data_IF_595129581236
#
_entry.id   IF_595129581236
#
_cell.length_a   1.000
_cell.length_b   1.000
_cell.length_c   1.000
_cell.angle_alpha   90.00
_cell.angle_beta   90.00
_cell.angle_gamma   90.00
#
_symmetry.space_group_name_H-M   'P 1'
#
loop_
_entity.id
_entity.type
_entity.pdbx_description
1 polymer ?
#
# COMPACT_ATOMS: atom_id res chain seq x y z
N UNK A 1 -1.95 -11.76 2.41
CA UNK A 1 -2.70 -10.49 3.70
C UNK A 1 -2.74 -11.44 4.83
N UNK A 2 -3.61 -11.93 4.69
CA UNK A 2 -4.31 -12.92 5.88
C UNK A 2 -3.04 -13.49 7.47
N UNK A 3 -1.98 -14.09 6.70
CA UNK A 3 -1.25 -15.09 7.06
C UNK A 3 -0.68 -13.60 8.13
N UNK A 4 0.34 -12.58 7.55
CA UNK A 4 1.26 -11.73 8.14
C UNK A 4 -0.07 -10.98 9.35
N UNK A 5 -1.51 -10.82 9.55
CA UNK A 5 -2.41 -10.47 10.11
C UNK A 5 -2.70 -11.29 11.70
N UNK A 6 -2.87 -12.80 11.19
CA UNK A 6 -3.26 -13.43 12.19
C UNK A 6 -1.51 -14.00 13.34
N UNK A 7 -0.44 -13.52 12.51
CA UNK A 7 0.76 -13.47 14.05
C UNK A 7 0.57 -12.11 14.26
N UNK A 8 0.29 -11.18 13.31
CA UNK A 8 0.62 -9.32 14.20
C UNK A 8 -1.06 -9.30 15.77
N UNK A 9 -1.62 -10.73 15.10
CA UNK A 9 -2.83 -10.14 16.32
C UNK A 9 -2.33 -11.34 17.35
N UNK A 10 -1.76 -12.44 16.83
CA UNK A 10 -1.38 -13.44 18.19
C UNK A 10 -0.28 -12.61 18.99
N UNK A 11 0.71 -11.68 18.70
CA UNK A 11 2.06 -11.82 19.34
C UNK A 11 1.51 -10.32 19.91
N UNK A 12 0.09 -9.32 19.82
CA UNK A 12 -0.15 -8.26 20.20
C UNK A 12 -0.49 -8.97 21.64
N UNK A 13 -1.62 -10.61 21.53
CA UNK A 13 -2.40 -11.06 22.91
C UNK A 13 -1.00 -11.44 23.54
N UNK A 14 0.09 -11.72 23.43
CA UNK A 14 1.57 -12.25 24.20
C UNK A 14 1.93 -10.51 24.66
N UNK A 15 2.18 -9.56 24.69
CA UNK A 15 2.65 -8.62 24.84
C UNK A 15 1.45 -6.70 24.96
N UNK A 16 1.18 -7.00 26.48
CA UNK A 16 0.13 -5.80 26.60
C UNK A 16 0.68 -4.45 26.20
N UNK A 17 1.99 -4.50 26.26
CA UNK A 17 2.56 -2.99 26.04
C UNK A 17 3.13 -2.55 24.52
N UNK A 18 2.87 -3.83 24.07
CA UNK A 18 3.09 -3.58 22.30
C UNK A 18 1.89 -3.78 21.18
N UNK A 19 0.16 -4.06 22.02
CA UNK A 19 -0.95 -4.13 21.43
C UNK A 19 -0.99 -3.18 20.38
N UNK A 20 -1.14 -1.91 21.29
CA UNK A 20 -1.27 -0.81 20.61
C UNK A 20 -0.65 -0.05 19.12
N UNK A 21 0.66 -0.63 18.63
CA UNK A 21 1.72 -0.64 18.16
C UNK A 21 1.03 -1.72 16.23
N UNK A 22 1.29 -2.80 17.50
CA UNK A 22 0.52 -3.65 16.31
C UNK A 22 -1.18 -3.99 15.82
N UNK A 23 -2.19 -2.75 16.36
CA UNK A 23 -3.13 -2.63 16.61
C UNK A 23 -2.94 -1.37 14.89
N UNK A 24 -2.02 -0.58 15.18
CA UNK A 24 -1.59 0.92 14.19
C UNK A 24 -1.03 0.13 12.83
N UNK A 25 -0.18 -1.31 12.88
CA UNK A 25 0.25 -1.30 12.10
C UNK A 25 -0.72 -2.55 11.04
N UNK A 26 -1.94 -3.03 12.14
CA UNK A 26 -2.98 -3.74 11.12
C UNK A 26 -3.62 -2.79 10.11
N UNK A 27 -4.02 -1.62 11.16
CA UNK A 27 -4.83 -0.46 10.28
C UNK A 27 -4.28 0.10 9.47
N UNK A 28 -2.57 0.51 9.16
CA UNK A 28 -1.83 1.20 7.73
C UNK A 28 -2.23 0.05 6.82
N UNK A 29 -1.90 -1.30 7.27
CA UNK A 29 -1.67 -2.37 6.36
C UNK A 29 -3.46 -2.51 5.48
N UNK A 30 -4.71 -2.04 5.94
CA UNK A 30 -5.94 -1.96 5.65
C UNK A 30 -5.84 -0.72 4.74
N UNK A 31 -5.03 0.08 5.16
CA UNK A 31 -5.57 1.30 4.16
C UNK A 31 -3.90 1.10 2.66
N UNK A 32 -3.41 0.12 2.94
CA UNK A 32 -2.15 0.18 1.90
C UNK A 32 -3.15 -0.46 0.71
N UNK A 33 -2.59 0.63 -0.36
CA UNK A 33 -3.32 1.14 -1.75
C UNK A 33 -2.65 -0.47 -2.16
N UNK A 34 -3.52 -1.24 -2.69
CA UNK A 34 -3.74 -2.50 -3.92
C UNK A 34 -4.60 -2.59 -5.11
N UNK A 35 -3.90 -2.46 -6.10
CA UNK A 35 -4.51 -2.55 -7.30
C UNK A 35 -5.44 -3.38 -7.35
N UNK A 36 -6.95 -3.32 -7.92
CA UNK A 36 -7.87 -4.17 -8.12
C UNK A 36 -8.06 -4.42 -9.22
N UNK A 37 -8.40 -5.94 -9.79
CA UNK A 37 -8.80 -6.16 -10.91
C UNK A 37 -9.86 -5.58 -11.72
N UNK A 38 -10.99 -5.13 -10.87
CA UNK A 38 -12.32 -4.89 -11.09
C UNK A 38 -13.10 -3.37 -10.73
N UNK A 39 -11.41 -2.41 -10.91
CA UNK A 39 -12.03 -1.19 -10.40
C UNK A 39 -11.17 -0.34 -11.56
N UNK A 40 -11.77 0.72 -11.97
CA UNK A 40 -11.82 1.54 -12.99
C UNK A 40 -11.11 3.15 -12.47
N UNK A 41 -9.85 2.64 -11.38
CA UNK A 41 -9.01 3.86 -10.96
C UNK A 41 -7.73 4.21 -11.76
N UNK A 42 -7.87 5.43 -11.84
CA UNK A 42 -7.11 6.24 -12.42
C UNK A 42 -5.96 6.10 -11.49
N UNK A 43 -4.71 6.32 -12.57
CA UNK A 43 -3.49 6.72 -12.05
C UNK A 43 -2.81 7.63 -11.08
N UNK A 44 -3.56 8.88 -11.23
CA UNK A 44 -3.38 9.65 -10.12
C UNK A 44 -4.29 9.42 -9.12
N UNK A 45 -5.15 8.56 -8.72
CA UNK A 45 -5.95 8.10 -7.27
C UNK A 45 -5.11 7.47 -6.64
N UNK A 46 -4.60 6.56 -7.40
CA UNK A 46 -3.69 5.40 -7.38
C UNK A 46 -2.34 5.76 -6.70
N UNK A 47 -1.60 7.14 -7.12
CA UNK A 47 -0.43 8.09 -6.53
C UNK A 47 -0.68 8.22 -5.52
N UNK A 48 -2.35 9.15 -5.04
CA UNK A 48 -2.65 9.66 -4.02
C UNK A 48 -3.05 8.83 -2.77
N UNK A 49 -3.27 8.15 -2.83
CA UNK A 49 -3.75 6.76 -1.63
C UNK A 49 -2.51 6.63 -1.84
N UNK A 50 -1.38 5.95 -2.54
CA UNK A 50 -0.07 5.96 -1.53
C UNK A 50 0.73 6.98 -0.71
N UNK A 51 0.90 8.20 -1.63
CA UNK A 51 1.06 9.40 -1.37
C UNK A 51 0.52 9.12 0.48
N UNK A 52 -0.66 9.44 0.38
CA UNK A 52 -1.22 9.90 2.04
C UNK A 52 -1.02 8.19 2.89
N UNK A 53 -0.95 7.04 2.47
CA UNK A 53 -0.46 6.23 3.48
C UNK A 53 0.93 5.96 3.98
N UNK A 54 1.78 6.54 2.71
CA UNK A 54 2.96 6.95 3.29
C UNK A 54 3.65 7.80 4.09
N UNK A 55 2.58 8.99 3.81
CA UNK A 55 2.57 9.82 4.80
C UNK A 55 2.34 9.27 6.26
N UNK A 56 0.99 8.40 6.54
CA UNK A 56 0.81 8.17 7.81
C UNK A 56 1.72 6.99 8.31
N UNK A 57 2.68 6.47 7.78
CA UNK A 57 4.04 5.61 7.97
C UNK A 57 4.78 6.41 8.63
N UNK A 58 5.16 7.57 7.84
CA UNK A 58 5.99 8.36 8.21
C UNK A 58 5.88 9.01 9.40
N UNK A 59 4.46 9.43 9.83
CA UNK A 59 3.92 10.25 11.14
C UNK A 59 4.08 9.01 12.36
N UNK A 60 4.04 7.84 12.01
CA UNK A 60 4.08 6.99 13.25
C UNK A 60 5.85 6.37 13.31
N UNK A 61 6.87 6.67 12.37
CA UNK A 61 7.96 6.38 12.68
C UNK A 61 8.70 7.96 13.80
N UNK A 62 7.92 9.05 13.01
CA UNK A 62 8.35 10.14 13.58
C UNK A 62 8.12 10.24 15.48
N UNK A 63 6.67 9.65 15.28
CA UNK A 63 6.04 9.89 16.88
C UNK A 63 6.91 8.85 17.65
N UNK A 64 8.14 8.18 17.10
CA UNK A 64 8.68 7.01 17.40
C UNK A 64 7.70 5.81 18.01
N UNK A 65 6.82 5.61 17.45
CA UNK A 65 5.55 4.32 17.70
C UNK A 65 6.10 3.18 17.33
N UNK A 66 6.77 3.07 17.13
CA UNK A 66 7.62 1.59 16.62
C UNK A 66 9.04 1.60 17.03
N UNK A 67 9.85 2.30 17.74
CA UNK A 67 10.86 2.66 18.39
C UNK A 67 12.06 0.95 19.24
N UNK A 68 10.66 0.61 20.12
CA UNK A 68 10.81 -0.74 20.75
C UNK A 68 10.63 -2.14 19.64
N UNK A 69 10.41 -1.83 18.45
CA UNK A 69 10.47 -3.28 17.48
C UNK A 69 10.87 -2.47 16.06
N UNK A 70 12.21 -3.32 16.26
CA UNK A 70 12.60 -2.58 14.49
C UNK A 70 12.20 -3.63 13.60
N UNK A 71 11.50 -4.44 13.70
CA UNK A 71 10.70 -4.97 12.44
C UNK A 71 9.76 -4.62 11.83
N UNK A 72 8.73 -4.10 13.07
CA UNK A 72 7.85 -3.26 12.38
C UNK A 72 8.25 -1.90 12.14
N UNK A 73 9.25 -1.32 12.33
CA UNK A 73 9.95 0.01 11.85
C UNK A 73 10.61 -0.14 10.50
N UNK A 74 10.94 -1.43 10.54
CA UNK A 74 11.36 -1.92 9.02
C UNK A 74 10.26 -2.12 7.93
N UNK A 75 9.09 -2.57 8.31
CA UNK A 75 7.58 -2.87 7.81
C UNK A 75 7.17 -1.39 7.47
N UNK A 76 7.06 -0.23 8.64
CA UNK A 76 6.54 0.52 7.93
C UNK A 76 7.22 1.99 6.93
N UNK A 77 8.68 1.14 7.01
CA UNK A 77 9.91 2.49 6.24
C UNK A 77 9.83 1.84 4.92
N UNK A 78 8.96 1.03 4.48
CA UNK A 78 8.76 0.51 3.04
C UNK A 78 10.00 0.07 2.40
N UNK A 79 11.32 -0.47 2.60
CA UNK A 79 12.31 -0.81 1.91
C UNK A 79 11.96 -1.69 0.95
N UNK A 80 10.72 -2.33 0.64
CA UNK A 80 10.43 -3.27 -0.65
C UNK A 80 9.10 -2.45 -1.42
N UNK A 81 8.65 -1.57 -0.62
CA UNK A 81 7.32 -0.95 -0.99
C UNK A 81 7.44 0.15 -2.29
N UNK A 82 8.67 0.85 -2.32
CA UNK A 82 9.30 1.45 -3.72
C UNK A 82 9.23 0.86 -4.73
N UNK A 83 9.53 -0.43 -4.72
CA UNK A 83 9.94 -1.58 -5.85
C UNK A 83 8.76 -2.09 -6.22
N UNK A 84 7.93 -2.19 -5.50
CA UNK A 84 6.28 -2.49 -5.23
C UNK A 84 5.58 -1.54 -6.22
N UNK A 85 5.84 0.08 -5.54
CA UNK A 85 5.50 1.16 -6.19
C UNK A 85 5.27 1.52 -7.77
N UNK A 86 6.90 1.03 -8.10
CA UNK A 86 7.38 1.47 -9.65
C UNK A 86 6.58 0.18 -10.60
N UNK A 87 6.41 -1.31 -10.14
CA UNK A 87 5.85 -1.90 -10.80
C UNK A 87 4.12 -1.70 -10.92
N UNK A 88 3.58 -1.51 -10.01
CA UNK A 88 2.35 -0.68 -10.41
C UNK A 88 1.92 0.10 -10.94
N UNK A 89 2.75 1.29 -10.77
CA UNK A 89 2.92 2.47 -12.36
C UNK A 89 3.31 1.96 -13.28
N UNK A 90 4.00 1.14 -13.35
CA UNK A 90 4.23 0.65 -15.12
C UNK A 90 2.97 0.08 -15.48
N UNK A 91 1.96 -0.75 -14.59
CA UNK A 91 1.41 -1.60 -15.48
C UNK A 91 0.13 -1.00 -15.17
N UNK A 92 -0.35 0.69 -14.36
CA UNK A 92 -1.31 1.68 -14.91
C UNK A 92 -0.94 2.39 -15.96
N UNK A 93 -0.09 2.50 -16.47
CA UNK A 93 0.56 3.08 -17.45
C UNK A 93 0.31 2.49 -18.98
N UNK A 94 0.47 0.99 -18.65
CA UNK A 94 0.41 0.00 -19.54
C UNK A 94 -0.75 0.03 -20.39
N UNK A 95 -1.65 -0.52 -19.27
CA UNK A 95 -3.56 -0.16 -19.17
C UNK A 95 -3.80 0.92 -19.57
N UNK A 96 -3.37 1.89 -19.37
CA UNK A 96 -4.18 3.49 -19.89
C UNK A 96 -3.38 3.78 -21.12
N UNK A 97 -2.41 3.77 -21.83
CA UNK A 97 -1.84 3.40 -23.18
C UNK A 97 -2.69 2.24 -23.73
N UNK A 98 -3.16 1.03 -23.51
CA UNK A 98 -3.77 0.21 -24.34
C UNK A 98 -5.08 0.62 -24.14
N UNK A 99 -5.80 1.29 -23.56
CA UNK A 99 -7.07 1.88 -23.92
C UNK A 99 -6.99 3.13 -24.83
N UNK A 100 -6.05 4.02 -24.87
CA UNK A 100 -5.93 4.80 -25.96
C UNK A 100 -6.00 3.97 -27.12
N UNK A 101 -4.71 3.13 -27.15
CA UNK A 101 -4.88 2.72 -28.39
C UNK A 101 -6.06 2.00 -29.10
N UNK A 102 -6.37 0.98 -27.81
CA UNK A 102 -8.17 0.34 -28.48
C UNK A 102 -8.92 1.68 -28.76
N UNK A 103 -9.28 2.87 -28.31
CA UNK A 103 -10.06 3.95 -28.07
C UNK A 103 -9.38 4.44 -29.52
N UNK A 104 -8.54 4.72 -30.43
CA UNK A 104 -8.03 5.54 -31.52
C UNK A 104 -7.81 4.30 -32.53
N UNK A 105 -7.98 3.02 -32.37
CA UNK A 105 -7.84 2.17 -33.65
C UNK A 105 -9.43 1.76 -33.81
N UNK A 106 -10.53 1.64 -32.99
CA UNK A 106 -11.68 2.06 -33.05
C UNK A 106 -12.11 3.37 -34.28
N UNK A 107 -12.24 4.27 -34.44
CA UNK A 107 -12.37 5.32 -35.35
C UNK A 107 -12.16 5.47 -36.58
N UNK A 108 -11.26 4.34 -37.49
CA UNK A 108 -11.10 4.26 -38.96
C UNK A 108 -11.97 3.16 -39.26
N UNK A 109 -13.42 3.33 -39.15
CA UNK A 109 -14.43 1.83 -39.82
C UNK A 109 -15.78 2.56 -39.92
N UNK A 110 -16.12 4.04 -40.04
CA UNK A 110 -17.43 3.69 -41.08
C UNK A 110 -17.09 4.69 -42.28
#
# INVERSE_FOLDING_TARGET
MDEARHLLSKEASANPTSVNMYRILDDLMKKMPMPSLGNTQTLTEMELKWQHWHEECQRYLQDGTFASNSHMESICKGDDVETTKVEMLRLALARNLARVIVKEGTLEGS
#
